data_IF_474829157783
#
_entry.id   IF_474829157783
#
_cell.length_a   1.000
_cell.length_b   1.000
_cell.length_c   1.000
_cell.angle_alpha   90.00
_cell.angle_beta   90.00
_cell.angle_gamma   90.00
#
_symmetry.space_group_name_H-M   'P 1'
#
loop_
_entity.id
_entity.type
_entity.pdbx_description
1 polymer ?
#
# COMPACT_ATOMS: atom_id res chain seq x y z
N UNK A 1 37.83 -3.73 -34.52
CA UNK A 1 36.98 -4.34 -35.44
C UNK A 1 35.72 -3.76 -34.89
N UNK A 2 34.86 -3.14 -35.83
CA UNK A 2 33.67 -2.37 -35.96
C UNK A 2 32.65 -3.31 -35.88
N UNK A 3 31.15 -2.88 -35.22
CA UNK A 3 30.29 -2.98 -35.26
C UNK A 3 28.84 -2.83 -34.55
N UNK A 4 28.70 -1.26 -34.32
CA UNK A 4 27.25 -1.09 -35.04
C UNK A 4 25.80 -1.40 -34.78
N UNK A 5 25.27 -0.27 -33.59
CA UNK A 5 24.19 0.01 -33.51
C UNK A 5 23.44 0.52 -34.91
N UNK A 6 21.91 0.56 -35.23
CA UNK A 6 21.54 1.85 -35.06
C UNK A 6 19.79 1.71 -34.59
N UNK A 7 19.45 2.80 -33.73
CA UNK A 7 18.43 3.37 -33.59
C UNK A 7 17.97 4.19 -34.81
N UNK A 8 16.56 3.88 -35.66
CA UNK A 8 16.25 4.46 -35.99
C UNK A 8 14.87 5.87 -35.99
N UNK A 9 15.52 6.44 -36.17
CA UNK A 9 14.44 8.10 -36.15
C UNK A 9 13.17 7.79 -37.15
N UNK A 10 11.98 7.92 -37.16
CA UNK A 10 11.47 8.58 -38.16
C UNK A 10 10.76 10.22 -38.24
N UNK A 11 10.95 10.93 -39.02
CA UNK A 11 10.63 12.00 -39.04
C UNK A 11 10.33 12.63 -40.54
N UNK A 12 9.82 12.72 -41.19
CA UNK A 12 9.27 13.22 -42.55
C UNK A 12 8.09 13.00 -42.55
N UNK A 13 7.14 14.06 -43.17
CA UNK A 13 7.00 15.47 -43.45
C UNK A 13 5.89 16.02 -44.56
N UNK A 14 5.45 17.46 -44.39
CA UNK A 14 4.68 18.01 -44.96
C UNK A 14 4.85 18.21 -46.40
N UNK A 15 4.06 17.82 -47.24
CA UNK A 15 4.47 18.53 -48.54
C UNK A 15 2.67 18.89 -49.45
N UNK A 16 2.21 20.39 -49.51
CA UNK A 16 1.27 20.29 -49.97
C UNK A 16 1.60 20.59 -51.41
N UNK A 17 0.58 19.75 -52.75
CA UNK A 17 0.70 19.64 -53.79
C UNK A 17 -0.73 20.66 -54.39
N UNK A 18 -0.54 21.59 -55.64
CA UNK A 18 -1.51 22.43 -55.69
C UNK A 18 -1.77 22.45 -57.26
N UNK A 19 -2.45 22.25 -58.07
CA UNK A 19 -3.06 22.88 -59.44
C UNK A 19 -4.05 22.28 -60.46
N UNK A 20 -4.83 22.59 -61.67
CA UNK A 20 -6.20 23.26 -61.03
C UNK A 20 -6.56 22.93 -62.55
N UNK A 21 -8.10 23.48 -62.26
CA UNK A 21 -9.05 23.98 -63.39
C UNK A 21 -10.03 23.15 -64.43
N UNK A 22 -11.64 23.64 -64.05
CA UNK A 22 -12.32 23.27 -64.95
C UNK A 22 -13.91 22.79 -65.49
N UNK A 23 -14.73 23.21 -64.39
CA UNK A 23 -16.47 23.97 -65.27
C UNK A 23 -16.68 22.23 -65.14
N UNK A 24 -18.41 22.06 -65.50
CA UNK A 24 -19.27 23.28 -64.83
C UNK A 24 -20.19 22.69 -63.96
N UNK A 25 -21.18 23.82 -63.41
CA UNK A 25 -22.13 23.27 -62.27
C UNK A 25 -23.43 23.09 -62.38
N UNK A 26 -23.77 22.00 -61.77
CA UNK A 26 -25.05 21.39 -61.74
C UNK A 26 -25.87 22.17 -61.05
N UNK A 27 -27.10 22.91 -61.36
CA UNK A 27 -28.76 23.63 -60.78
C UNK A 27 -28.90 23.10 -59.54
N UNK A 28 -29.57 24.10 -58.92
CA UNK A 28 -29.56 24.04 -57.42
C UNK A 28 -31.04 22.93 -57.28
N UNK A 29 -31.31 21.89 -55.84
CA UNK A 29 -32.40 21.37 -55.93
C UNK A 29 -33.02 22.35 -54.89
N UNK A 30 -34.11 22.29 -55.41
CA UNK A 30 -35.58 23.08 -54.28
C UNK A 30 -34.96 23.15 -52.88
N UNK A 31 -35.22 23.89 -52.52
CA UNK A 31 -35.36 24.40 -50.58
C UNK A 31 -36.42 23.71 -50.61
N UNK A 32 -36.08 22.07 -49.77
CA UNK A 32 -37.06 21.57 -49.02
C UNK A 32 -37.72 22.22 -47.59
N UNK A 33 -38.08 22.86 -47.02
CA UNK A 33 -38.16 23.39 -45.42
C UNK A 33 -38.80 22.23 -44.92
N UNK A 34 -38.02 22.13 -43.22
CA UNK A 34 -38.15 21.35 -42.72
C UNK A 34 -39.90 21.50 -41.91
N UNK A 35 -40.79 20.21 -42.02
CA UNK A 35 -41.70 19.83 -41.53
C UNK A 35 -41.93 20.60 -39.42
N UNK A 36 -42.33 21.70 -39.28
CA UNK A 36 -42.35 22.11 -38.13
C UNK A 36 -42.85 21.01 -37.05
N UNK A 37 -42.21 20.92 -36.62
CA UNK A 37 -42.57 19.94 -35.10
C UNK A 37 -41.85 18.44 -35.17
N UNK A 38 -40.95 18.41 -34.05
CA UNK A 38 -40.31 17.12 -33.63
C UNK A 38 -39.28 17.74 -32.46
N UNK A 39 -39.82 17.67 -31.53
CA UNK A 39 -38.45 17.69 -30.61
C UNK A 39 -37.09 17.04 -30.58
N UNK A 40 -35.93 17.20 -30.79
CA UNK A 40 -35.08 16.32 -30.50
C UNK A 40 -34.04 16.63 -29.37
N UNK A 41 -34.26 16.27 -28.30
CA UNK A 41 -33.36 16.71 -26.91
C UNK A 41 -33.39 15.68 -25.97
N UNK A 42 -34.02 14.77 -25.44
CA UNK A 42 -34.22 13.51 -24.33
C UNK A 42 -33.12 12.19 -24.48
N UNK A 43 -33.38 11.58 -25.41
CA UNK A 43 -32.22 10.99 -25.93
C UNK A 43 -30.81 11.53 -26.11
N UNK A 44 -30.44 12.36 -26.38
CA UNK A 44 -29.16 12.89 -26.78
C UNK A 44 -28.35 13.41 -25.76
N UNK A 45 -28.97 13.90 -24.78
CA UNK A 45 -28.28 14.40 -23.15
C UNK A 45 -28.26 13.83 -22.19
N UNK A 46 -28.69 12.10 -22.46
CA UNK A 46 -28.74 10.68 -21.65
C UNK A 46 -27.31 10.22 -22.21
N UNK A 47 -27.33 9.84 -23.79
CA UNK A 47 -25.99 9.55 -24.00
C UNK A 47 -25.06 10.31 -23.64
N UNK A 48 -25.28 11.67 -24.04
CA UNK A 48 -23.84 12.15 -23.27
C UNK A 48 -23.65 12.27 -21.90
N UNK A 49 -24.45 12.00 -20.35
CA UNK A 49 -24.64 11.42 -19.46
C UNK A 49 -23.73 10.63 -19.19
N UNK A 50 -24.13 8.96 -19.75
CA UNK A 50 -23.44 8.00 -19.53
C UNK A 50 -22.24 7.64 -20.09
N UNK A 51 -22.36 8.07 -21.18
CA UNK A 51 -20.45 8.61 -21.55
C UNK A 51 -19.55 9.49 -20.87
N UNK A 52 -20.02 10.60 -19.88
CA UNK A 52 -19.33 11.04 -19.35
C UNK A 52 -19.08 10.20 -17.88
N UNK A 53 -20.31 9.69 -17.34
CA UNK A 53 -20.05 8.26 -16.42
C UNK A 53 -18.64 7.23 -16.91
N UNK A 54 -19.32 7.12 -18.23
CA UNK A 54 -18.31 5.57 -18.30
C UNK A 54 -16.47 6.37 -18.31
N UNK A 55 -16.38 7.54 -19.18
CA UNK A 55 -15.29 8.10 -18.79
C UNK A 55 -14.41 8.64 -17.13
N UNK A 56 -15.29 8.91 -16.19
CA UNK A 56 -15.09 9.23 -15.02
C UNK A 56 -14.66 7.83 -14.33
N UNK A 57 -15.77 6.99 -14.62
CA UNK A 57 -15.34 5.28 -14.38
C UNK A 57 -14.21 4.58 -14.33
N UNK A 58 -13.92 5.02 -15.73
CA UNK A 58 -12.46 4.57 -16.39
C UNK A 58 -11.13 5.51 -15.99
N UNK A 59 -11.40 6.62 -16.03
CA UNK A 59 -10.37 7.67 -15.16
C UNK A 59 -10.28 7.19 -13.99
N UNK A 60 -11.68 6.58 -13.15
CA UNK A 60 -10.88 6.20 -11.46
C UNK A 60 -9.91 4.84 -11.29
N UNK A 61 -10.59 3.62 -12.57
CA UNK A 61 -9.58 2.28 -12.01
C UNK A 61 -8.25 3.23 -12.81
N UNK A 62 -8.01 3.71 -13.88
CA UNK A 62 -6.66 4.12 -13.95
C UNK A 62 -6.13 4.95 -13.52
N UNK A 63 -6.50 5.33 -12.28
CA UNK A 63 -6.09 5.94 -11.28
C UNK A 63 -5.51 5.26 -10.53
N UNK A 64 -6.98 4.17 -9.58
CA UNK A 64 -6.34 3.42 -9.11
C UNK A 64 -4.93 2.29 -9.37
N UNK A 65 -4.97 1.77 -10.95
CA UNK A 65 -3.86 1.18 -11.75
C UNK A 65 -2.71 1.62 -11.61
N UNK A 66 -2.59 3.25 -11.52
CA UNK A 66 -1.88 4.06 -10.98
C UNK A 66 -1.19 4.18 -9.83
N UNK A 67 -2.08 4.35 -8.47
CA UNK A 67 -1.35 4.20 -7.23
C UNK A 67 -0.84 2.57 -6.90
N UNK A 68 -1.65 1.67 -7.87
CA UNK A 68 -1.04 0.45 -7.22
C UNK A 68 0.06 0.34 -7.83
N UNK A 69 0.57 0.31 -9.39
CA UNK A 69 2.22 0.42 -9.86
C UNK A 69 3.04 1.05 -9.25
N UNK A 70 2.65 2.41 -8.27
CA UNK A 70 3.52 3.35 -7.65
C UNK A 70 3.81 2.78 -6.12
N UNK A 71 2.80 1.87 -5.75
CA UNK A 71 2.89 1.18 -4.64
C UNK A 71 3.74 -0.15 -4.90
N UNK A 72 3.59 -0.91 -5.87
CA UNK A 72 4.43 -2.07 -6.12
C UNK A 72 6.05 -1.52 -6.50
N UNK A 73 6.76 -0.89 -7.11
CA UNK A 73 7.95 -0.38 -7.39
C UNK A 73 8.23 0.49 -6.37
N UNK A 74 7.34 1.00 -5.04
CA UNK A 74 7.88 1.24 -3.93
C UNK A 74 8.17 -0.21 -3.14
N UNK A 75 7.52 -0.81 -3.21
CA UNK A 75 7.92 -2.28 -2.52
C UNK A 75 8.93 -2.95 -3.29
N UNK A 76 8.92 -3.03 -4.10
CA UNK A 76 10.37 -3.61 -4.83
C UNK A 76 11.72 -2.54 -4.59
N UNK A 77 11.78 -1.61 -4.72
CA UNK A 77 12.59 -0.38 -3.93
C UNK A 77 13.03 -0.87 -2.52
N UNK A 78 11.98 -0.92 -1.86
CA UNK A 78 12.14 -1.50 -0.13
C UNK A 78 12.59 -2.70 -0.29
N UNK A 79 12.25 -3.60 -0.96
CA UNK A 79 12.96 -5.11 -1.53
C UNK A 79 14.56 -5.16 -1.76
N UNK A 80 15.04 -4.05 -2.04
CA UNK A 80 16.15 -4.09 -2.60
C UNK A 80 17.28 -3.60 -1.91
N UNK A 81 16.45 -2.77 -1.25
CA UNK A 81 17.06 -1.83 0.22
C UNK A 81 17.53 -2.96 1.11
N UNK A 82 16.94 -4.21 1.34
CA UNK A 82 16.31 -5.02 2.55
C UNK A 82 17.83 -5.58 1.72
N UNK A 83 17.42 -6.25 0.88
CA UNK A 83 18.66 -7.48 0.36
C UNK A 83 20.11 -6.86 0.09
N UNK A 84 20.38 -5.47 0.02
CA UNK A 84 21.40 -4.64 0.08
C UNK A 84 22.32 -4.51 1.38
N UNK A 85 21.67 -4.32 2.41
CA UNK A 85 21.66 -4.67 3.76
C UNK A 85 21.97 -5.88 4.42
N UNK A 86 21.55 -7.12 3.68
CA UNK A 86 21.78 -8.17 4.41
C UNK A 86 23.12 -8.85 3.60
N UNK A 87 23.30 -8.05 2.21
CA UNK A 87 24.67 -7.85 1.38
C UNK A 87 25.66 -7.59 2.54
N UNK A 88 25.75 -6.57 3.15
CA UNK A 88 26.84 -5.90 4.01
C UNK A 88 26.90 -6.54 4.84
N UNK A 89 25.60 -7.00 5.83
CA UNK A 89 26.05 -7.59 7.38
C UNK A 89 26.48 -8.88 6.88
N UNK A 90 26.58 -9.57 5.40
CA UNK A 90 27.41 -11.04 5.35
C UNK A 90 28.98 -10.47 5.03
N UNK A 91 29.38 -9.63 4.74
CA UNK A 91 30.61 -9.32 4.57
C UNK A 91 31.14 -8.64 5.72
N UNK A 92 30.26 -8.74 7.24
CA UNK A 92 30.81 -8.29 8.50
C UNK A 92 31.35 -9.55 8.72
N UNK A 93 33.00 -9.90 9.03
CA UNK A 93 33.78 -10.84 9.86
C UNK A 93 32.95 -10.96 11.17
N UNK A 94 32.76 -11.81 11.68
CA UNK A 94 32.20 -12.03 13.19
C UNK A 94 33.19 -11.94 13.74
N UNK A 95 33.19 -10.90 14.57
CA UNK A 95 34.31 -11.07 16.06
C UNK A 95 33.62 -12.87 16.92
N UNK A 96 35.11 -13.26 17.31
CA UNK A 96 34.82 -14.20 18.43
C UNK A 96 34.59 -13.77 19.84
N UNK A 97 33.76 -14.19 20.17
CA UNK A 97 32.60 -14.41 21.77
C UNK A 97 33.55 -15.00 22.52
N UNK A 98 34.17 -14.21 23.51
CA UNK A 98 34.53 -14.59 24.68
C UNK A 98 33.78 -15.01 25.56
N UNK A 99 33.75 -16.34 26.17
CA UNK A 99 32.63 -16.57 26.95
C UNK A 99 33.67 -16.25 28.51
N UNK A 100 33.08 -16.00 29.28
CA UNK A 100 32.87 -16.15 30.65
C UNK A 100 31.89 -15.44 31.56
N UNK A 101 31.10 -16.02 32.46
CA UNK A 101 30.87 -15.77 33.75
C UNK A 101 29.14 -15.96 34.32
N UNK A 102 29.41 -17.22 34.76
CA UNK A 102 27.92 -17.47 35.32
C UNK A 102 27.25 -16.18 36.66
N UNK A 103 26.24 -15.88 36.00
CA UNK A 103 25.31 -15.34 37.45
C UNK A 103 23.87 -15.94 37.49
N UNK A 104 23.09 -15.94 38.67
CA UNK A 104 21.90 -16.40 39.35
C UNK A 104 20.64 -16.51 38.16
N UNK A 105 19.45 -16.94 38.30
CA UNK A 105 18.31 -16.87 37.70
C UNK A 105 17.34 -15.54 37.99
N UNK A 106 17.19 -14.49 37.25
CA UNK A 106 16.30 -13.70 36.74
C UNK A 106 15.42 -14.25 36.43
N UNK A 107 14.21 -13.84 36.64
CA UNK A 107 13.29 -14.37 35.67
C UNK A 107 12.73 -13.46 34.99
N UNK A 108 13.51 -12.79 33.73
CA UNK A 108 13.52 -11.91 32.86
C UNK A 108 13.17 -12.64 31.56
N UNK A 109 11.84 -13.04 30.87
CA UNK A 109 12.18 -13.93 29.21
C UNK A 109 13.25 -13.15 28.95
N UNK A 110 14.24 -13.47 28.12
CA UNK A 110 15.32 -13.54 27.44
C UNK A 110 14.87 -12.53 26.04
N UNK A 111 15.18 -11.47 26.31
CA UNK A 111 14.41 -10.60 25.02
C UNK A 111 15.05 -11.15 23.89
N UNK A 112 14.22 -11.62 23.22
CA UNK A 112 14.42 -12.44 22.27
C UNK A 112 14.85 -11.39 20.93
N UNK A 113 16.31 -11.63 20.55
CA UNK A 113 16.90 -10.30 20.01
C UNK A 113 16.34 -10.32 18.25
N UNK A 114 15.44 -9.09 18.14
CA UNK A 114 14.47 -8.62 17.00
C UNK A 114 15.04 -8.08 16.34
N UNK A 115 15.37 -7.93 15.28
CA UNK A 115 15.37 -6.65 14.26
C UNK A 115 14.41 -5.47 14.53
N UNK A 116 14.75 -4.26 15.40
CA UNK A 116 13.69 -3.31 15.05
C UNK A 116 13.99 -2.46 14.32
N UNK A 117 14.68 -2.57 13.62
CA UNK A 117 15.21 -1.20 11.89
C UNK A 117 14.36 -0.75 11.49
N UNK A 118 13.27 -1.76 11.42
CA UNK A 118 12.22 -1.10 10.18
C UNK A 118 10.67 -0.90 10.94
N UNK A 119 11.08 -0.72 12.24
CA UNK A 119 10.02 0.04 13.09
C UNK A 119 10.59 2.14 13.02
N UNK A 120 11.56 2.55 12.67
CA UNK A 120 11.45 3.90 12.52
C UNK A 120 11.23 4.42 13.70
N UNK A 121 10.96 5.73 14.01
CA UNK A 121 10.96 6.35 15.03
C UNK A 121 9.49 6.12 16.23
N UNK A 122 9.16 4.81 16.02
CA UNK A 122 7.82 4.53 16.58
C UNK A 122 7.84 5.23 18.30
N UNK A 123 6.46 5.78 18.68
CA UNK A 123 6.63 6.19 20.13
C UNK A 123 7.08 4.68 21.05
N UNK A 124 7.48 5.22 22.14
CA UNK A 124 8.23 4.34 23.22
C UNK A 124 7.72 2.71 23.37
N UNK A 125 6.38 3.32 23.65
CA UNK A 125 5.33 1.83 24.20
C UNK A 125 5.14 1.51 23.17
N UNK A 126 4.40 1.71 21.87
CA UNK A 126 4.63 1.27 20.59
C UNK A 126 5.25 0.25 20.41
N UNK A 127 7.11 0.74 20.41
CA UNK A 127 8.06 -0.48 20.36
C UNK A 127 8.06 -1.35 21.47
N UNK A 128 7.76 -1.30 22.48
CA UNK A 128 7.52 -2.17 23.78
C UNK A 128 6.76 -3.58 23.42
N UNK A 129 5.84 -2.87 23.00
CA UNK A 129 4.41 -3.88 22.36
C UNK A 129 4.53 -4.63 21.13
N UNK A 130 5.55 -3.59 19.95
CA UNK A 130 6.13 -4.41 18.79
C UNK A 130 6.95 -5.77 19.50
N UNK A 131 7.67 -5.36 20.06
CA UNK A 131 8.92 -6.50 20.80
C UNK A 131 7.86 -7.40 21.71
N UNK A 132 7.12 -6.99 21.52
CA UNK A 132 6.60 -8.40 23.00
C UNK A 132 6.05 -9.06 22.18
N UNK A 133 4.87 -8.49 21.03
CA UNK A 133 3.94 -8.94 20.37
C UNK A 133 5.18 -10.48 19.21
N UNK A 134 5.90 -9.58 18.73
CA UNK A 134 6.88 -9.88 17.75
C UNK A 134 7.76 -11.11 18.60
N UNK A 135 8.41 -10.84 19.62
CA UNK A 135 9.01 -12.33 20.76
C UNK A 135 8.01 -13.61 20.60
N UNK A 136 6.70 -12.83 20.95
CA UNK A 136 5.89 -13.65 21.45
C UNK A 136 4.90 -15.20 20.30
N UNK A 137 5.34 -14.50 18.91
CA UNK A 137 4.95 -14.99 17.52
C UNK A 137 6.11 -14.99 16.76
N UNK A 138 7.28 -14.92 16.95
CA UNK A 138 8.55 -14.98 16.12
C UNK A 138 8.59 -14.48 14.83
N UNK A 139 7.77 -13.10 15.04
CA UNK A 139 7.64 -12.10 14.02
C UNK A 139 8.84 -11.26 13.94
N UNK A 140 10.12 -11.55 12.98
CA UNK A 140 11.02 -11.18 12.60
C UNK A 140 11.04 -9.72 12.07
N UNK A 141 10.09 -9.19 11.13
CA UNK A 141 9.87 -8.27 10.04
C UNK A 141 8.71 -7.72 10.13
N UNK A 142 9.02 -6.36 10.92
CA UNK A 142 7.60 -5.31 11.45
C UNK A 142 8.15 -3.87 10.74
N UNK A 143 7.00 -3.27 10.39
CA UNK A 143 7.08 -2.16 9.72
C UNK A 143 6.24 -1.21 10.37
N UNK A 144 6.88 -0.15 10.83
CA UNK A 144 6.39 1.25 11.88
C UNK A 144 6.54 2.46 11.03
N UNK A 145 6.71 3.34 11.55
CA UNK A 145 7.26 4.59 11.03
C UNK A 145 7.16 4.60 9.41
N UNK A 146 6.62 5.19 8.49
CA UNK A 146 6.72 5.27 7.20
C UNK A 146 5.71 6.03 6.46
N UNK A 147 5.68 6.89 5.52
CA UNK A 147 5.30 7.66 4.93
C UNK A 147 3.96 7.13 4.25
N UNK A 148 2.96 7.28 4.61
CA UNK A 148 1.28 6.47 4.00
C UNK A 148 0.60 7.44 3.48
N UNK A 149 -0.37 7.13 2.65
CA UNK A 149 -1.38 8.01 1.50
C UNK A 149 -2.85 7.70 2.77
N UNK A 150 -3.39 8.63 2.87
CA UNK A 150 -4.95 8.67 3.86
C UNK A 150 -4.46 8.64 5.18
N UNK A 151 -5.56 8.94 5.89
CA UNK A 151 -5.43 8.32 7.33
C UNK A 151 -4.43 6.79 7.90
N UNK A 152 -3.11 7.46 8.61
CA UNK A 152 -2.67 5.96 8.51
C UNK A 152 -2.31 7.18 9.82
N UNK A 153 -1.62 5.63 10.75
CA UNK A 153 -1.12 6.47 12.49
C UNK A 153 0.21 6.10 12.25
N UNK A 154 0.86 4.83 11.08
CA UNK A 154 2.04 5.28 11.02
C UNK A 154 3.35 6.27 10.88
N UNK A 155 2.90 7.34 9.76
CA UNK A 155 3.72 8.38 10.06
C UNK A 155 3.38 9.20 11.80
N UNK A 156 2.70 9.29 12.34
CA UNK A 156 2.50 9.78 13.98
C UNK A 156 3.41 8.23 14.52
N UNK A 157 4.11 7.24 14.14
CA UNK A 157 4.61 6.17 15.20
C UNK A 157 3.91 5.73 15.65
N UNK A 158 2.36 5.52 15.52
CA UNK A 158 1.36 4.55 16.52
C UNK A 158 0.97 3.90 15.56
N UNK A 159 1.47 2.95 14.82
CA UNK A 159 1.23 1.55 14.02
C UNK A 159 2.40 1.00 14.00
N UNK A 160 2.00 -0.47 14.08
CA UNK A 160 3.21 -1.62 13.50
C UNK A 160 2.46 -2.22 12.46
N UNK A 161 3.22 -2.74 11.41
CA UNK A 161 2.44 -3.86 10.54
C UNK A 161 3.47 -4.70 10.43
N UNK A 162 2.60 -5.85 11.57
CA UNK A 162 3.58 -7.39 11.57
C UNK A 162 3.51 -8.48 10.27
N UNK A 163 4.70 -8.85 9.94
CA UNK A 163 4.64 -9.63 8.22
C UNK A 163 4.45 -10.83 8.79
N UNK A 164 3.45 -11.44 8.41
CA UNK A 164 3.04 -13.15 9.30
C UNK A 164 2.06 -14.10 8.36
N UNK A 165 2.67 -15.58 8.79
CA UNK A 165 1.60 -16.09 8.07
C UNK A 165 0.01 -15.99 8.57
N UNK A 166 -0.91 -17.36 8.02
CA UNK A 166 -1.98 -16.84 8.49
C UNK A 166 -2.79 -17.43 9.78
N UNK A 167 -1.67 -18.60 10.12
CA UNK A 167 -2.32 -19.12 11.82
C UNK A 167 -1.19 -18.21 12.90
N UNK A 168 0.01 -17.59 12.85
CA UNK A 168 0.43 -16.84 13.19
C UNK A 168 -0.09 -15.07 13.32
N UNK A 169 -0.98 -14.65 12.54
CA UNK A 169 -1.22 -13.81 11.76
C UNK A 169 -2.71 -13.69 13.29
N UNK A 170 -3.52 -14.94 12.83
CA UNK A 170 -4.96 -14.60 14.05
C UNK A 170 -4.03 -15.17 15.18
N UNK A 171 -3.33 -15.76 15.91
CA UNK A 171 -3.02 -15.72 17.27
C UNK A 171 -2.69 -14.85 17.74
N UNK A 172 -1.72 -13.88 16.75
CA UNK A 172 -1.44 -12.36 16.90
C UNK A 172 -2.47 -11.72 17.17
N UNK A 173 -2.96 -11.54 16.18
CA UNK A 173 -4.31 -10.22 16.53
C UNK A 173 -5.02 -11.05 17.72
N UNK A 174 -5.61 -12.18 18.00
CA UNK A 174 -6.20 -12.39 19.04
C UNK A 174 -5.36 -12.16 20.64
N UNK A 175 -4.37 -12.40 20.66
CA UNK A 175 -3.37 -11.47 21.51
C UNK A 175 -3.23 -10.08 21.80
N UNK A 176 -3.35 -9.23 20.83
CA UNK A 176 -3.34 -7.78 20.58
C UNK A 176 -4.72 -7.79 21.40
N UNK A 177 -5.72 -8.41 20.47
CA UNK A 177 -7.41 -7.72 21.28
C UNK A 177 -7.52 -7.67 22.97
N UNK A 178 -7.00 -9.02 23.13
CA UNK A 178 -7.25 -9.42 24.53
C UNK A 178 -6.23 -8.88 25.45
N UNK A 179 -5.68 -8.01 25.29
CA UNK A 179 -4.36 -7.05 25.95
C UNK A 179 -4.62 -5.97 25.28
N UNK A 180 -5.79 -5.41 24.77
CA UNK A 180 -5.83 -3.73 24.29
C UNK A 180 -5.54 -2.83 25.74
N UNK A 181 -5.81 -2.87 26.38
CA UNK A 181 -5.47 -1.69 27.00
C UNK A 181 -3.96 -1.61 28.01
N UNK A 182 -3.31 -3.41 28.24
CA UNK A 182 -2.29 -3.61 28.40
C UNK A 182 -0.93 -3.09 27.64
N UNK A 183 -1.72 -2.98 26.66
CA UNK A 183 -0.77 -3.03 24.93
C UNK A 183 -1.11 -1.38 24.79
N UNK A 184 -1.84 -0.75 25.27
CA UNK A 184 -2.64 0.43 24.39
C UNK A 184 -3.34 0.20 23.04
N UNK A 185 -3.91 -0.72 22.64
CA UNK A 185 -3.83 -0.52 21.10
C UNK A 185 -5.42 -0.10 20.91
N UNK A 186 -5.31 0.71 19.88
CA UNK A 186 -6.70 1.58 18.94
C UNK A 186 -7.50 0.59 18.72
N UNK A 187 -6.72 -0.20 17.84
CA UNK A 187 -7.26 -1.03 16.85
C UNK A 187 -6.90 -1.93 16.08
N UNK A 188 -6.88 -3.30 15.84
CA UNK A 188 -6.54 -4.07 15.07
C UNK A 188 -7.13 -4.60 13.61
N UNK A 189 -6.47 -4.55 12.57
CA UNK A 189 -6.92 -4.94 11.12
C UNK A 189 -6.09 -5.97 10.81
N UNK A 190 -7.08 -6.78 10.68
CA UNK A 190 -6.43 -8.74 9.83
C UNK A 190 -7.90 -9.11 9.30
N UNK A 191 -6.89 -9.65 8.07
CA UNK A 191 -8.07 -10.28 7.03
C UNK A 191 -9.45 -9.62 6.51
N UNK A 192 -8.68 -8.22 6.19
CA UNK A 192 -9.95 -7.38 5.88
C UNK A 192 -10.96 -6.95 6.47
N UNK A 193 -10.83 -6.96 7.62
CA UNK A 193 -11.46 -6.63 8.81
C UNK A 193 -10.81 -5.87 10.07
N UNK A 194 -11.46 -4.77 10.47
CA UNK A 194 -11.14 -4.32 11.39
C UNK A 194 -11.78 -4.86 13.03
N UNK A 195 -10.87 -4.53 14.36
CA UNK A 195 -11.36 -5.04 15.42
C UNK A 195 -10.83 -3.66 16.14
N UNK A 196 -11.77 -2.57 17.06
CA UNK A 196 -11.88 -1.56 17.79
C UNK A 196 -11.94 -1.73 19.14
N UNK A 197 -12.37 -3.29 19.21
CA UNK A 197 -12.55 -3.41 20.94
C UNK A 197 -14.07 -3.81 20.91
N UNK A 198 -15.02 -3.69 19.91
CA UNK A 198 -16.05 -4.37 19.84
C UNK A 198 -16.30 -5.42 19.37
N UNK A 199 -16.11 -5.91 18.21
CA UNK A 199 -15.78 -7.35 17.32
C UNK A 199 -15.10 -6.99 15.98
N UNK A 200 -15.31 -8.18 15.09
CA UNK A 200 -14.57 -7.75 14.23
C UNK A 200 -15.80 -7.57 13.20
N UNK A 201 -14.97 -5.95 12.13
CA UNK A 201 -16.27 -5.38 11.67
C UNK A 201 -15.12 -5.19 9.55
N UNK A 202 -16.67 -6.01 8.64
CA UNK A 202 -15.61 -5.79 7.14
C UNK A 202 -15.02 -4.86 7.20
N UNK A 203 -14.23 -4.76 5.87
CA UNK A 203 -13.74 -3.55 5.57
C UNK A 203 -13.85 -3.85 4.21
N UNK A 204 -14.35 -2.37 3.42
CA UNK A 204 -14.08 -2.85 1.88
C UNK A 204 -12.57 -2.89 0.89
N UNK A 205 -12.90 -3.38 0.08
CA UNK A 205 -12.07 -4.54 -0.59
C UNK A 205 -10.74 -2.82 -1.33
N UNK A 206 -9.68 -2.89 -1.09
CA UNK A 206 -8.72 -1.58 -1.32
C UNK A 206 -8.44 -1.99 -2.56
N UNK A 207 -7.70 -3.44 -3.17
CA UNK A 207 -7.75 -3.28 -4.07
C UNK A 207 -6.36 -4.47 -4.19
N UNK A 208 -5.50 -4.64 -3.04
CA UNK A 208 -4.77 -5.48 -3.30
C UNK A 208 -4.38 -6.39 -1.97
N UNK A 209 -3.64 -7.75 -2.06
CA UNK A 209 -3.11 -8.35 -0.33
C UNK A 209 -2.95 -7.29 0.44
N UNK A 210 -1.83 -6.84 0.33
CA UNK A 210 -1.24 -5.56 1.61
C UNK A 210 -2.52 -4.86 2.01
N UNK A 211 -3.44 -3.92 1.50
CA UNK A 211 -4.02 -2.72 1.26
C UNK A 211 -5.14 -3.51 1.98
N UNK A 212 -5.72 -4.67 1.97
CA UNK A 212 -6.46 -5.43 2.35
C UNK A 212 -5.91 -5.77 3.41
N UNK A 213 -4.87 -6.25 4.30
CA UNK A 213 -4.06 -6.76 5.42
C UNK A 213 -4.28 -8.13 5.01
N UNK A 214 -3.69 -8.68 4.22
CA UNK A 214 -4.02 -10.34 3.93
C UNK A 214 -2.09 -11.10 4.50
N UNK A 215 -1.86 -10.34 4.29
CA UNK A 215 -0.38 -10.35 4.52
C UNK A 215 0.34 -9.89 5.74
N UNK A 216 -0.34 -9.55 6.36
CA UNK A 216 0.28 -8.78 7.49
C UNK A 216 -1.23 -8.34 8.75
N UNK A 217 -0.73 -8.56 10.16
CA UNK A 217 -1.49 -7.90 11.05
C UNK A 217 -0.84 -6.93 11.22
N UNK A 218 -1.80 -5.69 11.35
CA UNK A 218 -1.97 -4.41 11.15
C UNK A 218 -2.17 -3.80 12.93
N UNK A 219 -1.48 -3.23 13.61
CA UNK A 219 -1.85 -2.76 14.68
C UNK A 219 -1.47 -1.14 14.93
N UNK A 220 -3.08 -0.24 15.09
CA UNK A 220 -2.67 0.64 16.13
C UNK A 220 -3.09 1.17 17.13
N UNK A 221 -2.36 2.11 17.73
CA UNK A 221 -2.06 2.25 19.29
C UNK A 221 -2.40 3.84 19.84
N UNK A 222 -2.56 3.71 20.66
CA UNK A 222 -3.43 5.12 21.20
C UNK A 222 -2.27 6.07 21.58
N UNK A 223 -2.49 7.09 21.20
CA UNK A 223 -1.84 8.53 21.29
C UNK A 223 -0.94 8.70 22.83
N UNK A 224 -1.85 8.17 23.86
CA UNK A 224 -1.21 8.03 25.42
C UNK A 224 -0.60 6.65 25.50
N UNK A 225 0.03 6.43 26.42
CA UNK A 225 1.08 5.04 26.74
C UNK A 225 -0.15 4.58 27.52
N UNK A 226 -0.54 3.07 27.88
CA UNK A 226 -0.74 2.61 28.63
C UNK A 226 0.06 2.49 30.00
N UNK A 227 -1.32 1.97 30.79
CA UNK A 227 -0.77 1.89 32.34
C UNK A 227 0.22 0.25 32.06
N UNK A 228 1.16 0.40 32.94
CA UNK A 228 1.50 -1.19 33.23
C UNK A 228 0.53 -2.19 33.88
N UNK A 229 0.35 -2.75 33.09
CA UNK A 229 -0.25 -3.90 33.47
C UNK A 229 0.37 -5.37 33.03
N UNK A 230 -0.21 -6.72 33.30
CA UNK A 230 0.09 -7.95 32.78
C UNK A 230 -0.60 -8.33 31.80
N UNK A 231 0.48 -8.79 30.49
CA UNK A 231 0.03 -9.25 29.01
C UNK A 231 -0.53 -10.85 29.07
N UNK A 232 -1.20 -11.33 28.87
CA UNK A 232 -1.41 -12.66 28.74
C UNK A 232 -1.61 -13.17 27.11
N UNK A 233 -1.07 -13.97 26.57
CA UNK A 233 -1.60 -14.29 25.28
C UNK A 233 -1.76 -16.02 25.69
#
# INVERSE_FOLDING_TARGET
MTSTDPVSAVTAAMRVGTAPTGSPAPTPPATVSPPAGSEPASGLVDGVLLARQAVLAQRATLQKLATQAQELSRAEADRARVLHEQADRSTATPRPRSTTATAAPSTTPAACALPTGGLGSVKSWVRTGAVFLGCRFGVSTMYGVAGRSGASDHPAGLAVDFMVDRANGDRLAACALKNADALGVKYVIWRQRINTGSGWEAMEDRGSVTANHMDHVHISFNPTAPAVSAIAC
#
